data_IF_014176036648
#
_entry.id   IF_014176036648
#
_cell.length_a   1.000
_cell.length_b   1.000
_cell.length_c   1.000
_cell.angle_alpha   90.00
_cell.angle_beta   90.00
_cell.angle_gamma   90.00
#
_symmetry.space_group_name_H-M   'P 1'
#
loop_
_entity.id
_entity.type
_entity.pdbx_description
1 polymer ?
#
# COMPACT_ATOMS: atom_id res chain seq x y z
N UNK A 1 60.55 -39.58 -65.47
CA UNK A 1 59.63 -38.60 -65.77
C UNK A 1 58.85 -38.10 -64.46
N UNK A 2 58.16 -37.59 -63.48
CA UNK A 2 58.00 -37.80 -62.19
C UNK A 2 56.48 -36.95 -62.71
N UNK A 3 55.20 -37.17 -61.54
CA UNK A 3 53.75 -36.86 -62.04
C UNK A 3 53.99 -35.95 -60.48
N UNK A 4 52.96 -35.16 -60.82
CA UNK A 4 52.47 -33.75 -60.25
C UNK A 4 52.06 -33.99 -59.03
N UNK A 5 52.43 -33.18 -58.04
CA UNK A 5 52.39 -33.19 -56.52
C UNK A 5 50.32 -32.34 -56.37
N UNK A 6 49.53 -33.26 -55.81
CA UNK A 6 48.06 -32.16 -55.47
C UNK A 6 48.28 -32.02 -54.19
N UNK A 7 48.15 -30.57 -54.36
CA UNK A 7 47.67 -29.88 -52.83
C UNK A 7 46.38 -29.62 -52.88
N UNK A 8 45.87 -30.46 -51.66
CA UNK A 8 44.58 -30.64 -51.17
C UNK A 8 44.63 -29.37 -50.03
N UNK A 9 43.63 -28.24 -50.46
CA UNK A 9 43.24 -27.18 -49.30
C UNK A 9 42.03 -27.81 -48.33
N UNK A 10 42.53 -27.68 -47.09
CA UNK A 10 41.48 -27.96 -46.42
C UNK A 10 40.82 -26.75 -45.92
N UNK A 11 39.71 -26.21 -46.05
CA UNK A 11 39.00 -25.20 -45.66
C UNK A 11 38.36 -25.56 -44.52
N UNK A 12 38.90 -25.48 -43.22
CA UNK A 12 38.53 -25.68 -42.31
C UNK A 12 36.85 -24.86 -42.06
N UNK A 13 35.94 -25.18 -41.64
CA UNK A 13 34.43 -24.28 -41.90
C UNK A 13 34.19 -24.50 -40.09
N UNK A 14 34.86 -23.15 -39.90
CA UNK A 14 34.12 -22.21 -38.38
C UNK A 14 32.60 -22.48 -38.03
N UNK A 15 32.41 -23.46 -37.27
CA UNK A 15 30.59 -23.56 -36.90
C UNK A 15 30.96 -22.79 -35.55
N UNK A 16 30.66 -21.20 -35.61
CA UNK A 16 30.35 -20.60 -34.56
C UNK A 16 29.00 -21.23 -33.79
N UNK A 17 28.35 -22.13 -32.94
CA UNK A 17 28.01 -21.96 -32.20
C UNK A 17 27.50 -20.57 -31.28
N UNK A 18 26.64 -20.36 -31.65
CA UNK A 18 25.55 -19.21 -31.23
C UNK A 18 24.93 -20.01 -29.96
N UNK A 19 25.46 -19.45 -28.67
CA UNK A 19 24.17 -20.34 -27.75
C UNK A 19 23.15 -19.06 -27.66
N UNK A 20 22.02 -19.61 -27.31
CA UNK A 20 21.21 -18.84 -27.18
C UNK A 20 21.09 -18.36 -25.83
N UNK A 21 21.60 -16.82 -25.65
CA UNK A 21 21.23 -16.27 -24.49
C UNK A 21 20.17 -16.30 -23.77
N UNK A 22 19.69 -17.14 -22.74
CA UNK A 22 18.64 -17.47 -22.05
C UNK A 22 18.44 -16.73 -21.13
N UNK A 23 17.21 -15.10 -21.96
CA UNK A 23 17.00 -14.22 -21.14
C UNK A 23 16.24 -14.34 -20.17
N UNK A 24 16.67 -14.51 -18.71
CA UNK A 24 15.50 -14.60 -17.42
C UNK A 24 14.47 -13.84 -17.81
N UNK A 25 13.20 -14.35 -18.16
CA UNK A 25 11.88 -13.46 -18.28
C UNK A 25 11.46 -12.76 -16.71
N UNK A 26 11.93 -11.69 -17.38
CA UNK A 26 11.62 -10.58 -16.03
C UNK A 26 10.51 -11.57 -15.24
N UNK A 27 10.95 -11.86 -13.86
CA UNK A 27 10.02 -12.11 -12.42
C UNK A 27 8.74 -10.90 -12.55
N UNK A 28 7.27 -11.60 -13.07
CA UNK A 28 6.35 -11.19 -12.73
C UNK A 28 6.22 -10.73 -10.77
N UNK A 29 6.16 -9.46 -10.66
CA UNK A 29 5.95 -9.66 -9.01
C UNK A 29 4.46 -9.92 -8.67
N UNK A 30 3.91 -10.30 -7.23
CA UNK A 30 2.92 -10.36 -6.88
C UNK A 30 3.02 -9.13 -5.91
N UNK A 31 2.23 -7.96 -6.38
CA UNK A 31 1.76 -7.24 -5.27
C UNK A 31 0.62 -7.19 -4.60
N UNK A 32 0.58 -6.79 -3.37
CA UNK A 32 -0.52 -7.08 -2.74
C UNK A 32 -0.76 -5.31 -2.43
N UNK A 33 -2.53 -5.54 -2.34
CA UNK A 33 -3.03 -4.50 -1.90
C UNK A 33 -4.32 -4.90 -1.05
N UNK A 34 -4.81 -3.60 -0.01
CA UNK A 34 -6.46 -4.02 0.79
C UNK A 34 -7.11 -4.26 -0.48
N UNK A 35 -8.36 -4.68 -0.10
CA UNK A 35 -9.52 -4.97 -0.68
C UNK A 35 -10.15 -3.40 -0.79
N UNK A 36 -10.02 -3.05 0.25
CA UNK A 36 -11.21 -1.57 0.72
C UNK A 36 -10.86 -0.57 1.21
N UNK A 37 -9.66 0.46 1.18
CA UNK A 37 -9.29 1.61 1.76
C UNK A 37 -9.39 2.88 0.81
N UNK A 38 -10.47 3.36 0.43
CA UNK A 38 -10.82 4.49 -0.02
C UNK A 38 -10.02 5.91 0.30
N UNK A 39 -9.50 6.48 -0.14
CA UNK A 39 -9.05 6.81 -1.70
C UNK A 39 -8.14 5.98 -2.34
N UNK A 40 -7.34 5.72 -1.59
CA UNK A 40 -6.20 4.52 -2.09
C UNK A 40 -5.90 3.52 -2.81
N UNK A 41 -6.94 2.62 -2.26
CA UNK A 41 -7.34 1.30 -3.20
C UNK A 41 -8.97 1.13 -2.82
N UNK A 42 -9.31 0.57 -3.86
CA UNK A 42 -11.04 0.22 -3.58
C UNK A 42 -11.57 -0.21 -4.86
N UNK A 43 -12.57 -0.93 -5.32
CA UNK A 43 -13.13 -1.50 -6.15
C UNK A 43 -13.82 -1.26 -7.07
N UNK A 44 -13.94 0.02 -8.13
CA UNK A 44 -14.81 0.54 -8.46
C UNK A 44 -14.91 -0.27 -10.48
N UNK A 45 -16.02 -0.18 -10.94
CA UNK A 45 -16.78 -0.85 -12.16
C UNK A 45 -16.00 -2.58 -12.32
N UNK A 46 -15.82 -3.16 -11.10
CA UNK A 46 -14.73 -4.64 -11.24
C UNK A 46 -13.43 -4.68 -11.21
N UNK A 47 -12.83 -3.03 -11.04
CA UNK A 47 -11.40 -3.19 -11.08
C UNK A 47 -11.03 -2.54 -9.95
N UNK A 48 -9.84 -2.65 -9.56
CA UNK A 48 -9.26 -2.01 -8.71
C UNK A 48 -8.75 -0.93 -9.23
N UNK A 49 -8.67 0.30 -8.36
CA UNK A 49 -8.19 1.64 -8.48
C UNK A 49 -8.01 2.29 -7.12
N UNK A 50 -7.53 4.17 -7.18
CA UNK A 50 -7.13 4.54 -6.04
C UNK A 50 -5.71 5.11 -6.74
N UNK A 51 -5.19 5.75 -5.78
CA UNK A 51 -4.10 6.70 -5.35
C UNK A 51 -2.72 5.59 -5.55
N UNK A 52 -3.01 4.87 -4.20
CA UNK A 52 -1.76 3.42 -4.25
C UNK A 52 -1.82 2.60 -5.81
N UNK A 53 -2.97 2.18 -6.22
CA UNK A 53 -2.99 1.20 -7.40
C UNK A 53 -2.41 2.32 -8.74
N UNK A 54 -2.60 3.63 -9.42
CA UNK A 54 -2.23 4.14 -9.68
C UNK A 54 -0.93 4.96 -9.05
N UNK A 55 -0.43 5.09 -8.03
CA UNK A 55 1.15 4.78 -7.83
C UNK A 55 1.95 4.16 -7.76
N UNK A 56 1.41 2.86 -7.65
CA UNK A 56 2.32 1.57 -8.21
C UNK A 56 1.89 1.59 -10.21
N UNK A 57 0.99 1.83 -10.41
CA UNK A 57 1.38 1.49 -12.14
C UNK A 57 2.46 2.50 -12.61
N UNK A 58 2.55 3.63 -12.18
CA UNK A 58 3.12 4.42 -12.59
C UNK A 58 4.88 4.26 -11.94
N UNK A 59 4.78 3.67 -10.91
CA UNK A 59 6.22 2.88 -10.26
C UNK A 59 6.65 1.68 -11.10
N UNK A 60 5.74 1.09 -11.51
CA UNK A 60 6.51 -0.40 -12.32
C UNK A 60 6.62 0.29 -14.04
N UNK A 61 5.70 1.06 -14.08
CA UNK A 61 5.81 1.36 -15.49
C UNK A 61 7.53 2.31 -15.95
N UNK A 62 7.96 2.88 -14.74
CA UNK A 62 9.08 3.78 -14.79
C UNK A 62 10.49 2.95 -14.15
N UNK A 63 9.96 1.74 -13.33
CA UNK A 63 11.11 0.53 -13.44
C UNK A 63 11.41 -0.65 -13.92
N UNK A 64 10.13 -0.44 -15.43
CA UNK A 64 10.08 -1.53 -16.25
C UNK A 64 9.52 -2.88 -14.85
N UNK A 65 9.19 -2.92 -14.05
CA UNK A 65 8.55 -3.78 -13.55
C UNK A 65 7.36 -4.67 -14.06
N UNK A 66 7.31 -5.66 -14.25
CA UNK A 66 5.87 -6.74 -14.76
C UNK A 66 5.15 -7.45 -13.31
N UNK A 67 4.33 -7.23 -12.98
CA UNK A 67 3.28 -7.62 -11.79
C UNK A 67 2.09 -8.13 -11.98
N UNK A 68 1.41 -8.31 -10.73
CA UNK A 68 -0.17 -9.18 -10.89
C UNK A 68 -0.28 -8.31 -9.25
N UNK A 69 -1.53 -7.62 -9.45
CA UNK A 69 -2.08 -7.24 -8.31
C UNK A 69 -2.79 -8.13 -7.34
N UNK A 70 -2.51 -8.60 -6.19
CA UNK A 70 -3.18 -9.23 -5.12
C UNK A 70 -3.89 -8.32 -4.54
N UNK A 71 -5.29 -8.49 -4.15
CA UNK A 71 -6.20 -7.90 -3.52
C UNK A 71 -6.19 -8.71 -2.15
N UNK A 72 -6.50 -8.51 -0.95
CA UNK A 72 -6.35 -9.25 0.30
C UNK A 72 -6.79 -8.71 1.60
N UNK A 73 -7.34 -9.21 2.36
CA UNK A 73 -7.38 -8.38 3.89
C UNK A 73 -5.76 -8.01 4.46
N UNK A 74 -6.12 -6.70 5.04
CA UNK A 74 -4.70 -5.81 4.99
C UNK A 74 -4.23 -6.84 6.49
N UNK A 75 -4.44 -7.66 7.06
CA UNK A 75 -3.86 -8.28 8.47
C UNK A 75 -2.80 -9.63 7.62
N UNK A 76 -3.33 -9.86 6.55
CA UNK A 76 -2.73 -10.72 6.10
C UNK A 76 -1.51 -10.41 5.10
N UNK A 77 -1.36 -8.86 4.77
CA UNK A 77 0.25 -8.41 4.32
C UNK A 77 1.27 -8.64 4.80
N UNK A 78 1.45 -7.92 5.74
CA UNK A 78 3.00 -8.60 6.60
C UNK A 78 3.05 -9.79 6.42
N UNK A 79 2.26 -11.03 7.21
CA UNK A 79 2.70 -11.83 6.77
C UNK A 79 2.97 -12.62 5.92
N UNK A 80 2.17 -12.16 4.68
CA UNK A 80 2.64 -12.82 3.23
C UNK A 80 3.96 -11.98 2.83
N UNK A 81 4.57 -10.74 3.32
CA UNK A 81 5.90 -10.46 2.88
C UNK A 81 6.82 -10.99 3.81
N UNK A 82 6.41 -11.57 4.79
CA UNK A 82 7.23 -12.24 5.57
C UNK A 82 7.97 -14.10 5.02
N UNK A 83 6.84 -14.75 4.82
CA UNK A 83 6.75 -15.68 4.13
C UNK A 83 7.08 -15.71 2.36
N UNK A 84 7.59 -14.49 2.03
CA UNK A 84 7.84 -14.42 0.71
C UNK A 84 7.10 -14.98 -0.35
N UNK A 85 5.46 -14.53 0.15
CA UNK A 85 4.60 -15.17 -1.04
C UNK A 85 3.94 -13.77 -1.77
N UNK A 86 4.35 -12.29 -1.29
CA UNK A 86 4.02 -11.03 -1.57
C UNK A 86 5.32 -10.52 -1.98
N UNK A 87 5.90 -9.88 -2.91
CA UNK A 87 7.20 -9.23 -3.27
C UNK A 87 6.89 -7.78 -2.91
N UNK A 88 5.76 -7.20 -3.12
CA UNK A 88 5.77 -5.77 -2.46
C UNK A 88 4.11 -5.79 -2.17
N UNK A 89 3.83 -4.55 -1.25
CA UNK A 89 2.73 -4.33 -0.88
C UNK A 89 2.50 -2.78 -0.89
N UNK A 90 1.36 -2.21 -1.50
CA UNK A 90 0.89 -0.78 -1.21
C UNK A 90 -0.79 -0.99 -0.87
N UNK A 91 -1.00 -0.38 0.77
CA UNK A 91 -1.76 -0.75 1.20
C UNK A 91 -2.11 0.52 2.41
N UNK A 92 -1.51 1.37 2.11
CA UNK A 92 -1.53 2.74 3.00
C UNK A 92 -0.97 1.93 4.37
N UNK A 93 0.23 1.40 4.34
CA UNK A 93 0.92 0.91 5.62
C UNK A 93 2.21 1.89 5.56
N UNK A 94 1.50 1.71 6.91
CA UNK A 94 1.83 3.48 8.44
C UNK A 94 3.57 2.29 8.69
N UNK A 95 5.20 2.70 8.31
CA UNK A 95 6.19 2.56 8.58
C UNK A 95 5.92 2.93 10.41
N UNK A 96 6.59 1.32 10.75
CA UNK A 96 6.52 1.40 11.82
C UNK A 96 8.01 0.89 12.18
N UNK A 97 8.64 1.02 13.58
CA UNK A 97 9.95 0.11 14.20
C UNK A 97 9.68 -1.26 14.35
N UNK A 98 8.58 -1.01 14.67
CA UNK A 98 8.47 -3.03 14.94
C UNK A 98 7.80 -3.36 13.56
N UNK A 99 7.52 -2.74 12.89
CA UNK A 99 7.21 -3.77 11.20
C UNK A 99 8.65 -3.92 10.68
N UNK A 100 9.53 -2.39 10.00
CA UNK A 100 10.67 -2.17 10.23
C UNK A 100 11.87 -3.16 10.61
N UNK A 101 11.77 -4.04 11.75
CA UNK A 101 12.31 -5.21 12.15
C UNK A 101 11.87 -6.97 11.10
N UNK A 102 10.94 -6.82 10.21
CA UNK A 102 10.54 -8.32 10.04
C UNK A 102 10.37 -7.83 8.77
N UNK A 103 10.29 -6.61 8.24
CA UNK A 103 9.97 -6.00 6.59
C UNK A 103 10.96 -4.59 6.25
N UNK A 104 10.91 -4.69 4.73
CA UNK A 104 11.63 -3.03 4.61
C UNK A 104 10.40 -2.48 4.09
N UNK A 105 10.58 -0.92 3.77
CA UNK A 105 9.85 -0.10 3.24
C UNK A 105 10.43 0.98 2.31
N UNK A 106 9.72 1.17 1.18
CA UNK A 106 10.33 2.23 0.55
C UNK A 106 10.42 3.58 1.60
N UNK A 107 11.03 4.49 0.37
CA UNK A 107 10.92 6.04 1.18
C UNK A 107 9.24 6.35 1.32
N UNK A 108 9.07 7.06 2.41
CA UNK A 108 7.50 7.53 2.60
C UNK A 108 7.16 8.04 1.82
N UNK A 109 5.90 7.75 0.88
CA UNK A 109 5.24 8.61 0.07
C UNK A 109 3.84 9.22 0.47
N UNK A 110 3.02 8.90 1.55
CA UNK A 110 1.83 10.04 2.08
C UNK A 110 2.34 10.08 3.46
N UNK A 111 1.87 11.42 4.02
CA UNK A 111 1.87 11.64 5.01
C UNK A 111 0.35 11.13 5.68
N UNK A 112 -0.16 10.43 7.12
CA UNK A 112 -0.82 10.13 7.45
C UNK A 112 -0.80 10.84 9.11
N UNK A 113 -1.64 10.03 10.13
CA UNK A 113 -2.58 10.16 11.12
C UNK A 113 -3.55 9.26 11.40
N UNK A 114 -3.87 9.02 12.49
CA UNK A 114 -5.17 8.74 12.77
C UNK A 114 -6.10 10.04 13.39
N UNK A 115 -7.63 9.59 13.17
CA UNK A 115 -8.34 10.58 13.28
C UNK A 115 -9.95 9.80 13.94
N UNK A 116 -10.47 10.29 14.56
CA UNK A 116 -12.47 9.97 15.40
C UNK A 116 -13.29 10.35 14.26
N UNK A 117 -13.74 8.99 14.13
CA UNK A 117 -14.96 9.15 13.15
C UNK A 117 -16.72 9.32 14.20
N UNK A 118 -17.49 9.97 14.06
CA UNK A 118 -18.80 9.41 14.92
C UNK A 118 -19.54 10.11 14.87
N UNK A 119 -21.31 9.80 15.49
CA UNK A 119 -22.71 10.13 14.00
C UNK A 119 -22.60 11.90 14.93
N UNK A 120 -23.38 12.59 13.56
CA UNK A 120 -23.02 13.98 13.58
C UNK A 120 -23.34 14.15 15.47
N UNK A 121 -24.42 13.62 16.00
CA UNK A 121 -25.11 14.11 17.30
C UNK A 121 -24.16 14.04 18.47
N UNK A 122 -23.25 12.93 18.29
CA UNK A 122 -22.23 12.10 19.07
C UNK A 122 -21.80 13.62 20.14
N UNK A 123 -21.67 13.09 21.31
CA UNK A 123 -21.07 14.41 22.39
C UNK A 123 -19.13 14.26 22.69
N UNK A 124 -18.74 13.14 21.59
CA UNK A 124 -17.56 12.26 21.78
C UNK A 124 -16.76 13.77 20.88
N UNK A 125 -15.85 14.19 21.03
CA UNK A 125 -15.02 15.11 20.62
C UNK A 125 -13.30 14.51 20.85
N UNK A 126 -12.83 13.96 22.34
CA UNK A 126 -11.53 13.65 21.74
C UNK A 126 -11.22 12.38 22.74
N UNK A 127 -9.62 11.92 22.30
CA UNK A 127 -9.37 10.52 22.59
C UNK A 127 -10.35 10.19 24.25
N UNK A 128 -10.24 11.00 25.06
CA UNK A 128 -10.72 10.79 26.61
C UNK A 128 -12.43 10.48 26.25
N UNK A 129 -13.18 11.06 25.48
CA UNK A 129 -14.66 10.88 25.61
C UNK A 129 -14.38 9.52 24.86
N UNK A 130 -13.76 8.71 24.47
CA UNK A 130 -13.60 6.97 24.15
C UNK A 130 -13.40 6.05 25.06
N UNK A 131 -13.52 6.33 26.07
CA UNK A 131 -13.10 5.16 27.87
C UNK A 131 -14.11 4.99 28.12
N UNK A 132 -14.51 3.57 28.13
CA UNK A 132 -15.80 2.79 28.17
C UNK A 132 -16.37 2.84 26.92
N UNK A 133 -16.52 3.52 25.96
CA UNK A 133 -17.14 3.36 24.46
C UNK A 133 -16.57 2.45 23.69
N UNK A 134 -17.81 1.71 22.76
CA UNK A 134 -17.34 0.73 21.88
C UNK A 134 -16.86 1.36 20.38
N UNK A 135 -15.85 0.79 19.97
CA UNK A 135 -15.24 1.93 19.21
C UNK A 135 -14.70 0.56 18.06
N UNK A 136 -14.76 0.93 16.98
CA UNK A 136 -15.06 0.01 15.89
C UNK A 136 -13.14 0.38 15.26
N UNK A 137 -12.62 -0.80 14.83
CA UNK A 137 -11.25 -0.52 14.31
C UNK A 137 -11.28 -1.49 13.43
N UNK A 138 -9.86 -1.66 12.23
CA UNK A 138 -9.63 -2.10 11.53
C UNK A 138 -8.56 -2.95 11.99
N UNK A 139 -8.84 -4.91 11.75
CA UNK A 139 -7.91 -5.75 12.04
C UNK A 139 -6.51 -5.24 11.60
N UNK A 140 -5.19 -5.52 12.48
CA UNK A 140 -3.69 -5.52 11.90
C UNK A 140 -3.39 -4.19 11.63
N UNK A 141 -4.07 -3.34 11.79
CA UNK A 141 -3.81 -1.69 11.65
C UNK A 141 -2.91 -1.38 12.84
N UNK A 142 -2.36 -0.26 12.78
CA UNK A 142 -1.71 1.07 13.46
C UNK A 142 -3.09 0.96 14.79
N UNK A 143 -3.73 1.26 14.30
CA UNK A 143 -4.78 2.00 14.62
C UNK A 143 -5.42 1.21 16.32
N UNK A 144 -5.44 -0.11 15.68
CA UNK A 144 -5.45 -1.37 17.28
C UNK A 144 -4.39 -0.71 18.15
N UNK A 145 -3.19 -1.28 17.55
CA UNK A 145 -2.11 -0.93 18.57
C UNK A 145 -2.44 0.63 19.78
N UNK A 146 -2.54 1.60 18.87
CA UNK A 146 -2.43 3.00 19.11
C UNK A 146 -3.78 3.22 20.14
N UNK A 147 -4.55 2.10 19.73
CA UNK A 147 -6.39 2.58 20.96
C UNK A 147 -5.86 1.67 22.32
N UNK A 148 -5.15 0.41 22.45
CA UNK A 148 -4.60 -0.19 23.43
C UNK A 148 -3.99 0.42 24.43
N UNK A 149 -2.68 1.18 23.57
CA UNK A 149 -1.68 1.96 24.67
C UNK A 149 -1.83 3.11 24.98
N UNK A 150 -3.36 4.01 24.42
CA UNK A 150 -3.51 5.17 24.55
C UNK A 150 -5.34 5.21 25.03
N UNK A 151 -6.07 4.55 24.95
CA UNK A 151 -7.08 4.45 25.33
C UNK A 151 -7.97 3.15 26.08
N UNK A 152 -7.23 2.38 26.93
CA UNK A 152 -7.31 0.96 27.31
C UNK A 152 -8.35 0.73 27.61
N UNK A 153 -9.20 1.31 28.07
CA UNK A 153 -10.75 0.93 28.37
C UNK A 153 -11.78 0.92 27.53
N UNK A 154 -10.96 1.67 26.40
CA UNK A 154 -12.29 1.40 24.77
C UNK A 154 -12.47 -0.15 24.54
N UNK A 155 -13.58 -0.37 24.51
CA UNK A 155 -13.92 -1.63 24.26
C UNK A 155 -13.94 -1.68 22.33
N UNK A 156 -12.90 -2.27 22.04
CA UNK A 156 -12.51 -2.38 20.78
C UNK A 156 -13.44 -3.59 19.71
N UNK A 157 -14.02 -3.34 18.88
CA UNK A 157 -14.87 -4.31 18.03
C UNK A 157 -13.98 -4.26 16.66
N UNK A 158 -13.41 -5.34 16.18
CA UNK A 158 -11.81 -5.23 15.55
C UNK A 158 -13.14 -5.56 14.27
N UNK A 159 -12.92 -5.50 12.70
CA UNK A 159 -13.19 -5.76 11.21
C UNK A 159 -12.44 -5.99 10.63
N UNK A 160 -12.21 -6.51 9.61
CA UNK A 160 -11.30 -7.43 8.61
C UNK A 160 -11.50 -6.00 7.52
N UNK A 161 -13.13 -5.46 7.26
CA UNK A 161 -12.95 -4.37 6.09
C UNK A 161 -13.61 -3.14 7.03
N UNK A 162 -12.92 -1.99 7.00
CA UNK A 162 -13.09 -0.74 7.38
C UNK A 162 -14.62 -0.46 6.87
N UNK A 163 -14.83 -0.59 5.93
CA UNK A 163 -16.57 0.01 5.09
C UNK A 163 -17.44 -1.12 6.43
N UNK A 164 -17.39 -2.17 6.98
CA UNK A 164 -17.78 -2.27 8.05
C UNK A 164 -17.98 -1.76 9.17
N UNK A 165 -17.10 -1.29 9.43
CA UNK A 165 -16.45 -0.42 10.85
C UNK A 165 -17.63 1.29 10.66
N UNK A 166 -17.80 1.37 9.58
CA UNK A 166 -18.29 2.60 9.35
C UNK A 166 -20.05 2.56 9.03
N UNK A 167 -20.39 1.24 8.40
CA UNK A 167 -21.74 0.69 8.62
C UNK A 167 -22.05 0.56 10.09
N UNK A 168 -20.99 -0.27 10.94
CA UNK A 168 -21.41 -0.29 12.37
C UNK A 168 -21.96 1.07 13.05
N UNK A 169 -20.72 2.35 12.78
CA UNK A 169 -21.36 3.48 13.29
C UNK A 169 -22.73 3.99 12.70
N UNK A 170 -22.69 3.47 11.40
CA UNK A 170 -23.94 4.28 10.88
C UNK A 170 -25.29 3.97 11.38
N UNK A 171 -25.24 2.73 11.67
CA UNK A 171 -26.40 1.91 12.29
C UNK A 171 -26.65 1.96 14.15
N UNK A 172 -25.59 3.04 14.10
CA UNK A 172 -25.54 2.91 16.08
C UNK A 172 -24.97 2.01 16.97
N UNK A 173 -24.58 0.77 16.08
CA UNK A 173 -23.89 -0.19 17.04
C UNK A 173 -22.44 -0.05 17.78
N UNK A 174 -21.60 1.17 17.22
CA UNK A 174 -20.61 1.43 18.11
C UNK A 174 -20.75 2.81 18.13
N UNK A 175 -20.22 3.61 18.74
CA UNK A 175 -19.76 5.02 19.62
C UNK A 175 -19.03 5.52 19.07
N UNK A 176 -18.07 5.07 18.50
CA UNK A 176 -17.08 5.84 17.26
C UNK A 176 -16.31 4.80 16.59
N UNK A 177 -15.69 5.15 15.26
CA UNK A 177 -14.53 4.49 14.51
C UNK A 177 -13.41 5.41 14.65
N UNK A 178 -12.01 4.25 14.93
CA UNK A 178 -10.92 5.11 14.93
C UNK A 178 -10.19 4.55 14.00
N UNK A 179 -10.01 5.55 12.83
CA UNK A 179 -9.11 4.65 11.17
C UNK A 179 -7.62 6.32 11.17
N UNK A 180 -7.17 5.62 10.04
CA UNK A 180 -6.11 6.80 9.56
C UNK A 180 -7.10 8.24 9.31
N UNK A 181 -6.57 9.49 9.14
CA UNK A 181 -7.24 10.63 9.12
C UNK A 181 -7.72 10.49 7.74
N UNK A 182 -7.10 10.44 6.35
CA UNK A 182 -7.47 10.53 5.35
C UNK A 182 -8.45 9.91 4.89
N UNK A 183 -8.80 8.52 5.18
CA UNK A 183 -9.78 7.66 4.68
C UNK A 183 -11.07 7.68 5.43
N UNK A 184 -11.04 8.40 6.87
CA UNK A 184 -12.23 8.76 7.58
C UNK A 184 -12.58 10.22 6.97
N UNK A 185 -11.66 11.11 6.62
CA UNK A 185 -12.24 12.31 6.04
C UNK A 185 -12.67 12.11 4.64
N UNK A 186 -12.57 11.40 4.07
CA UNK A 186 -12.99 10.94 2.80
C UNK A 186 -13.99 10.49 3.15
N UNK A 187 -14.43 9.19 3.67
CA UNK A 187 -16.10 8.99 4.25
C UNK A 187 -16.46 10.08 4.49
N UNK A 188 -16.37 10.53 5.58
CA UNK A 188 -17.21 11.88 6.33
C UNK A 188 -17.74 12.60 5.10
N UNK A 189 -16.73 13.06 3.84
CA UNK A 189 -17.24 13.95 3.02
C UNK A 189 -18.18 13.48 2.00
N UNK A 190 -18.22 11.99 1.72
CA UNK A 190 -18.96 11.50 0.86
C UNK A 190 -20.11 10.11 1.25
N UNK A 191 -20.13 9.05 1.49
CA UNK A 191 -20.83 8.45 1.74
C UNK A 191 -21.70 8.59 3.05
N UNK A 192 -20.30 9.29 3.99
CA UNK A 192 -20.97 9.60 5.59
C UNK A 192 -22.03 11.20 5.67
N UNK A 193 -21.69 11.67 4.67
CA UNK A 193 -22.18 13.47 4.63
C UNK A 193 -23.77 13.47 5.18
N UNK A 194 -23.25 14.56 5.91
CA UNK A 194 -24.47 14.44 6.97
C UNK A 194 -25.01 13.99 8.37
N UNK A 195 -24.11 12.34 8.03
CA UNK A 195 -24.16 11.72 9.37
C UNK A 195 -23.63 11.55 9.95
N UNK A 196 -22.14 11.78 9.45
CA UNK A 196 -21.12 11.62 10.69
C UNK A 196 -20.22 13.13 10.44
N UNK A 197 -19.27 12.94 11.58
CA UNK A 197 -18.17 14.41 12.38
C UNK A 197 -16.74 13.46 12.42
N UNK A 198 -15.87 14.17 11.78
CA UNK A 198 -14.21 13.80 11.98
C UNK A 198 -14.44 14.78 13.31
N UNK A 199 -13.84 14.18 14.08
CA UNK A 199 -13.67 14.52 15.72
C UNK A 199 -12.42 14.45 16.06
N UNK A 200 -11.34 15.22 17.02
CA UNK A 200 -10.53 15.13 17.34
C UNK A 200 -9.27 14.48 16.23
N UNK A 201 -8.02 14.30 16.52
CA UNK A 201 -6.26 14.16 15.39
C UNK A 201 -5.97 13.58 16.53
N UNK A 202 -5.75 12.11 16.99
CA UNK A 202 -5.44 11.49 17.63
C UNK A 202 -4.20 11.40 17.67
N UNK A 203 -3.06 11.00 16.40
CA UNK A 203 -1.80 11.28 16.20
C UNK A 203 -1.58 11.90 14.89
N UNK A 204 -0.80 12.20 14.27
CA UNK A 204 0.01 13.02 13.08
C UNK A 204 0.97 12.81 12.77
N UNK A 205 1.73 12.50 11.54
CA UNK A 205 3.17 12.64 11.44
C UNK A 205 3.55 10.73 11.47
N UNK A 206 2.67 10.38 11.07
CA UNK A 206 2.66 8.23 10.21
C UNK A 206 3.01 8.97 9.39
N UNK A 207 3.63 8.12 8.58
CA UNK A 207 3.57 7.97 7.08
C UNK A 207 3.78 6.50 6.77
N UNK A 208 3.17 6.76 5.15
CA UNK A 208 2.89 5.40 4.82
C UNK A 208 4.29 5.28 4.05
N UNK A 209 4.73 3.47 3.49
CA UNK A 209 5.66 2.99 2.54
C UNK A 209 5.16 2.21 1.78
N UNK A 210 5.86 1.69 1.16
CA UNK A 210 5.66 0.91 -0.13
C UNK A 210 6.39 -0.49 1.08
N UNK A 211 5.58 -1.56 1.30
CA UNK A 211 6.26 -2.53 1.96
C UNK A 211 6.78 -3.74 1.44
N UNK A 212 7.97 -4.77 1.22
CA UNK A 212 9.18 -5.53 0.80
C UNK A 212 9.31 -6.87 1.66
N UNK A 213 9.07 -7.80 1.59
CA UNK A 213 10.02 -8.90 2.12
C UNK A 213 11.57 -8.24 3.02
N UNK A 214 12.25 -8.80 3.72
CA UNK A 214 12.98 -8.46 4.33
C UNK A 214 14.75 -8.57 3.47
N UNK A 215 15.02 -7.74 3.49
CA UNK A 215 16.20 -7.21 2.55
C UNK A 215 16.08 -7.49 1.06
N UNK A 216 15.22 -6.71 0.34
CA UNK A 216 14.52 -7.01 -0.57
C UNK A 216 15.26 -5.79 -1.54
N UNK A 217 15.75 -6.55 -2.66
CA UNK A 217 16.25 -5.47 -3.83
C UNK A 217 15.28 -4.80 -4.54
N UNK A 218 14.03 -5.04 -3.96
CA UNK A 218 12.90 -4.04 -4.66
C UNK A 218 13.00 -2.64 -4.64
N UNK A 219 13.45 -2.06 -3.17
CA UNK A 219 13.40 -1.10 -2.18
C UNK A 219 14.48 0.55 -3.24
N UNK A 220 15.82 0.07 -3.28
CA UNK A 220 16.13 0.99 -3.94
C UNK A 220 15.88 1.35 -5.31
N UNK A 221 15.22 0.18 -6.03
CA UNK A 221 14.82 0.11 -7.64
C UNK A 221 13.18 1.19 -7.70
N UNK A 222 12.50 0.85 -6.32
CA UNK A 222 11.73 1.62 -6.17
C UNK A 222 11.70 2.81 -5.37
N UNK A 223 12.36 3.24 -4.75
CA UNK A 223 12.87 4.30 -4.23
C UNK A 223 13.38 5.61 -5.15
N UNK A 224 14.22 5.00 -6.35
CA UNK A 224 14.43 5.58 -7.33
C UNK A 224 13.42 6.24 -8.57
N UNK A 225 12.70 5.04 -8.78
CA UNK A 225 11.52 5.72 -9.26
C UNK A 225 10.27 6.65 -8.79
N UNK A 226 10.09 6.15 -6.92
CA UNK A 226 9.39 7.38 -6.70
C UNK A 226 10.21 8.45 -6.71
N UNK A 227 11.46 8.69 -6.81
CA UNK A 227 11.76 9.68 -6.69
C UNK A 227 11.75 10.68 -8.00
N UNK A 228 11.88 9.85 -9.01
CA UNK A 228 12.09 10.42 -10.38
C UNK A 228 10.21 10.40 -10.40
N UNK A 229 9.32 10.53 -10.28
CA UNK A 229 7.86 10.57 -10.38
C UNK A 229 7.59 11.75 -9.62
N UNK A 230 8.35 12.20 -8.50
CA UNK A 230 7.96 13.59 -7.65
C UNK A 230 8.95 14.49 -8.39
N UNK A 231 10.16 13.80 -9.04
CA UNK A 231 11.07 15.11 -9.54
C UNK A 231 10.25 15.39 -11.19
N UNK A 232 9.74 14.78 -11.68
CA UNK A 232 8.54 15.32 -12.78
C UNK A 232 7.39 15.78 -12.80
N UNK A 233 6.85 15.32 -11.36
CA UNK A 233 5.32 16.09 -11.27
C UNK A 233 4.20 15.08 -11.28
N UNK A 234 4.89 13.88 -12.11
CA UNK A 234 3.56 12.45 -12.00
C UNK A 234 2.83 12.42 -10.83
N UNK A 235 3.98 12.48 -9.55
CA UNK A 235 3.51 12.24 -8.18
C UNK A 235 2.34 13.28 -7.93
N UNK A 236 2.41 14.74 -8.05
CA UNK A 236 1.67 15.52 -7.78
C UNK A 236 0.50 15.62 -8.54
N UNK A 237 0.24 15.65 -9.54
CA UNK A 237 -0.88 14.91 -10.49
C UNK A 237 -1.15 14.18 -9.87
N UNK A 238 -1.08 13.12 -9.64
CA UNK A 238 -1.61 11.97 -8.90
C UNK A 238 -2.22 11.86 -7.60
N UNK A 239 -1.49 12.52 -6.62
CA UNK A 239 -1.66 13.61 -5.61
C UNK A 239 -3.21 14.32 -5.70
N UNK A 240 -3.26 15.29 -6.55
CA UNK A 240 -3.73 16.35 -6.42
C UNK A 240 -5.19 15.99 -7.34
N UNK A 241 -5.20 14.76 -7.85
CA UNK A 241 -6.15 14.16 -8.57
C UNK A 241 -7.32 13.46 -7.75
N UNK A 242 -6.39 12.37 -6.52
CA UNK A 242 -7.02 11.63 -5.42
C UNK A 242 -7.83 12.55 -3.65
N UNK A 243 -6.46 13.86 -3.71
CA UNK A 243 -6.90 14.46 -2.95
C UNK A 243 -7.46 16.09 -2.74
N UNK A 244 -7.31 16.56 -4.28
CA UNK A 244 -7.89 18.19 -4.20
C UNK A 244 -6.77 19.10 -4.09
N UNK A 245 -5.91 18.66 -3.37
CA UNK A 245 -4.48 19.59 -3.24
C UNK A 245 -3.02 19.06 -3.49
N UNK A 246 -2.17 19.73 -3.92
CA UNK A 246 -0.71 19.39 -3.84
C UNK A 246 -0.28 18.28 -2.58
N UNK A 247 1.12 17.84 -2.33
CA UNK A 247 1.16 17.38 -1.48
C UNK A 247 2.22 18.70 -0.94
N UNK A 248 1.98 18.61 0.75
CA UNK A 248 2.74 19.69 1.28
C UNK A 248 4.23 19.51 1.46
#
# INVERSE_FOLDING_TARGET
>A
MLPKSLKAALLGLAFTLALPTAQAADKVLTVATDTAFVPFEFKQDGKYTGFDIQLWEAIAKQANLQYRLQPMDFNGIIPGLQTHNIDAALAGITIRPDRAKVIDFSDPYYESGLAILVSKDSPIKTAKDLENKTVAVKIGTATVDYMKANVPSAKLKLFPNIDNAFLELATGRVDAVVHDTPNVQYYAKTAGQGKVKVVGSLKSGDFYGIAFPKDSKLVPVVNKALADLKADGTYDKLYETWFGKKPD
#
